data_IF_305948466300
#
_entry.id   IF_305948466300
#
_cell.length_a   1.000
_cell.length_b   1.000
_cell.length_c   1.000
_cell.angle_alpha   90.00
_cell.angle_beta   90.00
_cell.angle_gamma   90.00
#
_symmetry.space_group_name_H-M   'P 1'
#
loop_
_entity.id
_entity.type
_entity.pdbx_description
1 polymer ?
#
# COMPACT_ATOMS: atom_id res chain seq x y z
N UNK A 1 -3.00 2.55 -4.41
CA UNK A 1 -3.87 0.95 -3.52
C UNK A 1 -3.11 0.52 -2.50
N UNK A 2 -3.77 -0.03 -1.16
CA UNK A 2 -2.71 -0.56 -0.10
C UNK A 2 -2.05 -1.72 -0.71
N UNK A 3 -0.76 -1.96 0.03
CA UNK A 3 -0.24 -3.74 -0.22
C UNK A 3 -0.34 -4.52 1.07
N UNK A 4 -0.59 -5.72 0.73
CA UNK A 4 -0.30 -7.14 1.77
C UNK A 4 0.80 -7.73 1.38
N UNK A 5 1.59 -7.79 2.35
CA UNK A 5 2.43 -8.74 2.43
C UNK A 5 2.43 -10.21 3.32
N UNK A 6 2.76 -10.95 2.82
CA UNK A 6 2.37 -12.38 2.93
C UNK A 6 3.56 -13.07 3.48
N UNK A 7 4.43 -13.09 5.13
CA UNK A 7 5.77 -14.27 5.25
C UNK A 7 5.13 -15.38 6.08
N UNK A 8 4.87 -16.36 5.06
CA UNK A 8 4.73 -17.66 5.93
C UNK A 8 6.07 -18.23 6.41
N UNK A 9 5.53 -19.31 7.83
CA UNK A 9 6.38 -20.14 7.95
C UNK A 9 7.55 -20.42 7.20
N UNK A 10 8.73 -20.57 7.46
CA UNK A 10 9.81 -20.86 7.08
C UNK A 10 10.56 -20.15 6.02
N UNK A 11 9.82 -19.12 6.13
CA UNK A 11 10.36 -17.76 5.38
C UNK A 11 10.82 -16.98 5.80
N UNK A 12 12.20 -16.03 5.46
CA UNK A 12 12.58 -14.78 6.09
C UNK A 12 11.56 -13.80 6.19
N UNK A 13 11.78 -12.83 7.05
CA UNK A 13 11.09 -11.30 6.86
C UNK A 13 11.50 -10.33 5.35
N UNK A 14 10.15 -9.95 4.94
CA UNK A 14 10.71 -8.47 3.97
C UNK A 14 12.04 -7.68 4.48
N UNK A 15 13.06 -7.83 3.67
CA UNK A 15 14.17 -6.83 3.71
C UNK A 15 13.83 -5.26 4.54
N UNK A 16 14.47 -4.58 5.22
CA UNK A 16 13.98 -3.64 6.06
C UNK A 16 13.71 -2.22 4.56
N UNK A 17 14.28 -2.48 3.52
CA UNK A 17 14.36 -1.43 2.33
C UNK A 17 13.38 -2.19 1.58
N UNK A 18 12.73 -3.23 1.69
CA UNK A 18 11.18 -3.60 1.05
C UNK A 18 10.01 -2.52 1.96
N UNK A 19 10.12 -3.04 3.34
CA UNK A 19 9.31 -2.64 4.24
C UNK A 19 9.48 -1.17 4.18
N UNK A 20 10.11 -0.60 4.53
CA UNK A 20 10.49 1.03 3.91
C UNK A 20 9.98 1.14 2.80
N UNK A 21 10.10 0.95 1.81
CA UNK A 21 9.65 0.93 0.24
C UNK A 21 8.21 1.12 0.04
N UNK A 22 7.30 -0.28 0.62
CA UNK A 22 5.73 -0.34 1.20
C UNK A 22 5.28 0.68 1.96
N UNK A 23 6.20 1.13 3.04
CA UNK A 23 5.48 2.15 3.68
C UNK A 23 5.58 3.85 2.65
N UNK A 24 6.31 3.81 2.28
CA UNK A 24 6.39 5.39 1.23
C UNK A 24 5.72 5.03 0.90
N UNK A 25 5.56 3.99 -0.46
CA UNK A 25 4.41 3.73 -1.45
C UNK A 25 3.37 3.61 -0.52
N UNK A 26 2.95 3.65 0.80
CA UNK A 26 1.21 3.34 1.45
C UNK A 26 1.84 4.28 2.46
N UNK A 27 1.51 5.50 2.53
CA UNK A 27 1.82 5.79 3.69
C UNK A 27 0.81 6.44 4.69
N UNK A 28 -0.60 5.87 4.55
CA UNK A 28 -1.59 6.40 5.42
C UNK A 28 -1.82 5.25 6.49
N UNK A 29 -1.04 4.90 7.16
CA UNK A 29 -0.85 4.03 8.02
C UNK A 29 -0.06 2.49 7.98
N UNK A 30 0.48 1.56 9.30
CA UNK A 30 0.35 0.48 8.90
C UNK A 30 0.07 -0.53 10.13
N UNK A 31 0.07 -1.91 9.83
CA UNK A 31 0.11 -2.64 11.20
C UNK A 31 0.09 -4.29 10.39
N UNK A 32 1.14 -5.17 11.35
CA UNK A 32 1.12 -6.51 11.07
C UNK A 32 -0.33 -7.48 12.00
N UNK A 33 0.43 -8.64 11.80
CA UNK A 33 -0.19 -9.64 12.48
C UNK A 33 0.44 -11.00 12.86
N UNK A 34 0.76 -11.52 13.74
CA UNK A 34 1.59 -13.03 13.69
C UNK A 34 0.65 -13.88 14.97
N UNK A 35 0.96 -15.17 14.49
CA UNK A 35 0.90 -16.12 15.59
C UNK A 35 1.58 -16.29 16.58
N UNK A 36 1.12 -16.50 17.56
CA UNK A 36 1.68 -16.97 19.08
C UNK A 36 0.84 -17.77 19.77
N UNK A 37 1.17 -18.93 20.63
CA UNK A 37 0.99 -19.57 21.25
C UNK A 37 -0.43 -19.63 20.83
N UNK A 38 -1.03 -20.51 19.70
CA UNK A 38 -2.39 -20.65 19.41
C UNK A 38 -3.59 -19.27 19.51
N UNK A 39 -2.68 -18.29 19.31
CA UNK A 39 -4.05 -17.27 19.08
C UNK A 39 -3.27 -16.49 18.23
N UNK A 40 -3.57 -15.58 17.20
CA UNK A 40 -2.86 -14.50 16.53
C UNK A 40 -3.34 -12.90 17.61
N UNK A 41 -1.66 -12.62 17.29
CA UNK A 41 -1.93 -10.78 17.84
C UNK A 41 -1.56 -10.19 16.77
N UNK A 42 -2.65 -8.98 16.80
CA UNK A 42 -3.00 -7.59 16.21
C UNK A 42 -2.16 -6.49 16.70
N UNK A 43 -1.33 -5.93 16.34
CA UNK A 43 -1.13 -4.51 16.21
C UNK A 43 -0.56 -3.86 14.96
N UNK A 44 -1.43 -2.35 14.75
CA UNK A 44 -2.16 -1.42 13.61
C UNK A 44 -2.30 -0.22 14.51
N UNK A 45 -2.26 0.71 13.45
CA UNK A 45 -2.58 1.82 13.29
C UNK A 45 -0.60 2.88 13.65
N UNK A 46 0.12 2.40 12.96
CA UNK A 46 1.86 3.04 13.15
C UNK A 46 1.40 3.56 11.82
N UNK A 47 1.43 5.22 12.15
CA UNK A 47 1.55 6.39 11.65
C UNK A 47 2.44 6.46 10.82
N UNK A 48 3.73 6.24 10.84
CA UNK A 48 5.15 6.44 10.86
C UNK A 48 6.01 5.21 10.76
N UNK A 49 6.74 4.87 9.52
CA UNK A 49 7.68 3.89 9.78
C UNK A 49 8.69 3.21 10.86
N UNK A 50 8.70 4.73 11.25
CA UNK A 50 9.87 4.38 12.89
C UNK A 50 8.75 3.74 13.62
N UNK A 51 7.70 4.20 13.90
CA UNK A 51 6.76 3.42 14.98
C UNK A 51 6.26 2.35 14.34
N UNK A 52 6.06 1.72 13.23
CA UNK A 52 5.83 0.00 12.93
C UNK A 52 7.31 -0.61 13.08
N UNK A 53 8.36 -0.01 12.66
CA UNK A 53 9.98 -0.82 12.82
C UNK A 53 10.33 -1.44 14.38
N UNK A 54 9.60 0.12 15.27
CA UNK A 54 10.10 0.22 16.65
C UNK A 54 9.50 -1.35 17.48
N UNK A 55 7.95 -1.15 16.34
CA UNK A 55 7.22 -2.35 17.22
C UNK A 55 7.52 -3.65 16.67
N UNK A 56 7.91 -3.52 15.50
CA UNK A 56 8.45 -5.40 14.91
C UNK A 56 9.14 -5.24 15.48
N UNK A 57 10.39 -4.78 16.01
CA UNK A 57 11.47 -5.26 16.81
C UNK A 57 11.28 -5.96 17.90
N UNK A 58 10.53 -5.05 18.52
CA UNK A 58 9.98 -5.71 19.96
C UNK A 58 9.50 -7.18 19.94
N UNK A 59 9.22 -7.44 18.51
CA UNK A 59 8.32 -8.45 18.55
C UNK A 59 8.98 -9.95 17.99
N UNK A 60 10.51 -9.19 17.14
CA UNK A 60 11.36 -9.93 16.48
C UNK A 60 12.33 -10.44 17.79
N UNK A 61 11.70 -9.70 19.00
CA UNK A 61 12.91 -10.40 19.75
C UNK A 61 12.20 -11.36 20.58
N UNK A 62 11.01 -11.17 20.43
CA UNK A 62 10.02 -12.61 21.04
C UNK A 62 9.99 -13.53 21.01
N UNK A 63 9.80 -13.79 19.65
CA UNK A 63 9.22 -14.85 18.53
C UNK A 63 9.92 -15.92 17.58
N UNK A 64 9.50 -16.37 17.50
CA UNK A 64 11.04 -17.32 16.36
C UNK A 64 10.65 -17.01 15.13
N UNK A 65 11.07 -15.78 14.40
CA UNK A 65 10.59 -15.22 13.34
C UNK A 65 10.46 -16.26 12.17
N UNK A 66 11.93 -16.90 11.90
CA UNK A 66 11.71 -18.10 11.00
C UNK A 66 10.73 -19.17 10.98
N UNK A 67 10.01 -19.22 11.93
CA UNK A 67 9.10 -20.17 11.99
C UNK A 67 7.59 -19.76 12.65
N UNK A 68 7.20 -18.12 12.30
CA UNK A 68 5.95 -17.40 12.81
C UNK A 68 5.57 -17.00 11.36
N UNK A 69 4.59 -17.25 11.41
CA UNK A 69 3.75 -16.98 9.99
C UNK A 69 3.03 -15.09 10.29
N UNK A 70 3.05 -14.51 9.52
CA UNK A 70 3.20 -13.08 9.59
C UNK A 70 2.37 -12.45 8.24
N UNK A 71 1.24 -11.49 8.89
CA UNK A 71 0.70 -10.25 7.51
C UNK A 71 1.03 -8.79 8.01
N UNK A 72 1.65 -8.68 6.70
CA UNK A 72 2.00 -7.08 7.18
C UNK A 72 0.79 -6.35 6.06
N UNK A 73 0.62 -4.86 6.58
CA UNK A 73 -0.25 -3.87 5.76
C UNK A 73 0.02 -2.65 5.56
N UNK A 74 0.18 -2.31 4.32
CA UNK A 74 0.46 -0.58 4.70
C UNK A 74 -0.43 -0.04 3.84
N UNK A 75 -1.19 1.11 4.31
CA UNK A 75 -2.47 1.82 3.72
C UNK A 75 -2.04 2.73 2.73
N UNK A 76 -3.03 3.26 2.19
CA UNK A 76 -3.70 4.28 1.44
C UNK A 76 -5.01 4.35 1.47
N UNK A 77 -5.49 5.31 2.47
CA UNK A 77 -6.72 5.62 2.30
C UNK A 77 -7.38 6.13 1.03
N UNK A 78 -8.42 5.03 1.01
CA UNK A 78 -9.52 5.31 0.11
C UNK A 78 -10.90 5.80 0.31
N UNK A 79 -10.94 5.71 1.54
CA UNK A 79 -12.11 6.16 2.48
C UNK A 79 -11.97 5.56 3.81
N UNK A 80 -12.84 6.55 4.81
CA UNK A 80 -12.65 6.72 5.84
C UNK A 80 -11.72 7.59 6.88
N UNK A 81 -10.99 8.41 5.78
CA UNK A 81 -9.58 9.20 6.63
C UNK A 81 -8.41 8.20 7.10
N UNK A 82 -7.65 9.23 7.23
CA UNK A 82 -6.18 8.64 7.89
C UNK A 82 -6.08 8.84 9.25
N UNK A 83 -6.63 7.74 9.53
CA UNK A 83 -6.98 7.18 11.04
C UNK A 83 -6.13 5.96 11.61
N UNK A 84 -5.03 5.63 12.56
CA UNK A 84 -4.86 5.09 12.97
C UNK A 84 -5.72 3.45 13.42
N UNK A 85 -6.98 3.90 13.98
CA UNK A 85 -8.33 2.69 14.02
C UNK A 85 -8.54 1.98 12.77
N UNK A 86 -8.39 2.72 11.74
CA UNK A 86 -9.10 2.16 10.29
C UNK A 86 -7.75 1.72 9.39
N UNK A 87 -6.62 1.08 10.29
CA UNK A 87 -5.58 0.44 9.85
C UNK A 87 -5.82 -0.88 9.38
N UNK A 88 -5.45 -1.67 8.85
CA UNK A 88 -5.73 -3.47 8.92
C UNK A 88 -4.06 -3.59 9.92
N UNK A 89 -4.29 -5.02 10.54
CA UNK A 89 -4.93 -6.09 10.56
C UNK A 89 -6.37 -5.84 11.13
N UNK A 90 -7.61 -6.74 10.86
CA UNK A 90 -8.73 -6.57 11.55
C UNK A 90 -8.52 -8.15 12.65
N UNK A 91 -9.40 -7.87 14.01
CA UNK A 91 -9.90 -9.67 14.02
C UNK A 91 -11.49 -9.70 13.30
N UNK A 92 -11.76 -11.01 13.52
CA UNK A 92 -12.73 -11.53 13.22
C UNK A 92 -14.19 -10.44 14.23
N UNK A 93 -15.01 -10.07 14.30
CA UNK A 93 -15.83 -9.58 15.09
C UNK A 93 -16.73 -8.86 14.51
N UNK A 94 -18.02 -8.71 14.64
CA UNK A 94 -19.21 -7.99 14.45
C UNK A 94 -19.44 -6.62 15.40
N UNK A 95 -18.44 -6.52 16.56
CA UNK A 95 -18.35 -5.69 17.22
C UNK A 95 -17.71 -4.26 16.84
N UNK A 96 -17.77 -3.39 16.69
CA UNK A 96 -16.93 -1.93 15.53
C UNK A 96 -15.82 -1.72 16.77
N UNK A 97 -16.19 -1.46 18.50
CA UNK A 97 -15.01 -1.41 19.42
C UNK A 97 -13.90 -2.30 19.20
N UNK A 98 -14.09 -3.57 18.68
CA UNK A 98 -13.40 -4.66 18.60
C UNK A 98 -12.52 -4.53 17.52
N UNK A 99 -12.72 -4.06 15.94
CA UNK A 99 -12.50 -3.66 14.93
C UNK A 99 -11.70 -2.89 15.20
N UNK A 100 -11.83 -1.31 15.87
CA UNK A 100 -10.80 -0.39 16.07
C UNK A 100 -9.39 -0.79 16.74
N UNK A 101 -9.85 -1.46 17.66
CA UNK A 101 -7.99 -2.04 18.92
C UNK A 101 -7.31 -1.83 17.64
N UNK A 102 -6.42 -1.10 18.63
CA UNK A 102 -4.88 -1.22 18.10
C UNK A 102 -3.89 -1.94 18.09
N UNK A 103 -4.31 -2.88 19.42
CA UNK A 103 -3.44 -3.95 19.65
C UNK A 103 -5.06 -5.02 20.31
N UNK A 104 -5.24 -6.16 19.69
CA UNK A 104 -6.21 -7.59 19.97
C UNK A 104 -5.71 -8.70 19.74
N UNK A 105 -6.05 -9.87 20.49
CA UNK A 105 -5.65 -10.58 20.28
C UNK A 105 -6.68 -11.53 19.65
N UNK A 106 -6.85 -12.30 18.84
CA UNK A 106 -7.77 -13.55 18.31
C UNK A 106 -7.39 -14.53 17.45
N UNK A 107 -8.47 -15.42 17.42
CA UNK A 107 -8.04 -16.49 16.64
C UNK A 107 -8.30 -16.21 14.81
N UNK A 108 -8.46 -14.86 14.55
CA UNK A 108 -8.57 -14.93 12.90
C UNK A 108 -8.28 -13.67 12.65
N UNK A 109 -6.88 -12.96 12.35
CA UNK A 109 -6.61 -11.91 11.45
C UNK A 109 -7.22 -11.78 10.65
N UNK A 110 -7.64 -10.55 9.87
CA UNK A 110 -7.73 -10.23 8.10
C UNK A 110 -7.71 -8.76 7.74
N UNK A 111 -6.76 -9.26 6.40
CA UNK A 111 -6.16 -7.98 5.61
C UNK A 111 -6.85 -8.15 3.96
N UNK A 112 -7.27 -6.77 4.09
CA UNK A 112 -7.78 -6.16 2.26
C UNK A 112 -7.25 -5.57 1.94
N UNK A 113 -6.74 -6.00 0.25
CA UNK A 113 -6.25 -4.81 -0.60
C UNK A 113 -7.33 -4.66 -1.70
N UNK A 114 -8.28 -3.02 -1.91
CA UNK A 114 -9.00 -2.92 -3.03
C UNK A 114 -10.58 -2.31 -2.25
N UNK A 115 -11.58 -2.03 -2.67
CA UNK A 115 -12.50 -1.03 -2.46
C UNK A 115 -13.33 -2.48 -2.90
N UNK A 116 -14.15 -3.09 -1.06
CA UNK A 116 -15.41 -3.55 -1.39
C UNK A 116 -16.57 -3.00 -1.96
N UNK A 117 -17.57 -3.10 -2.72
CA UNK A 117 -18.69 -2.44 -3.14
C UNK A 117 -19.94 -2.79 -1.81
N UNK A 118 -19.30 -1.86 -0.53
CA UNK A 118 -20.11 -1.60 0.35
C UNK A 118 -20.00 -0.72 0.56
N UNK A 119 -21.43 -0.13 1.16
CA UNK A 119 -21.36 1.39 1.71
C UNK A 119 -21.24 1.23 3.54
N UNK A 120 -20.33 1.69 3.85
CA UNK A 120 -19.90 1.71 5.55
C UNK A 120 -20.88 2.35 6.42
N UNK A 121 -21.39 2.11 7.36
CA UNK A 121 -22.49 2.30 8.13
C UNK A 121 -21.38 3.36 9.33
N UNK A 122 -21.29 4.24 9.44
CA UNK A 122 -20.57 5.36 10.67
C UNK A 122 -19.03 5.34 10.24
N UNK A 123 -18.47 5.60 11.07
CA UNK A 123 -16.63 5.75 11.26
C UNK A 123 -16.03 4.92 10.93
N UNK A 124 -16.54 3.67 9.83
CA UNK A 124 -15.93 3.20 9.74
C UNK A 124 -15.27 1.94 8.24
N UNK A 125 -14.22 1.67 8.08
CA UNK A 125 -14.02 0.91 5.96
C UNK A 125 -14.65 0.52 6.06
N UNK A 126 -15.50 0.36 4.65
CA UNK A 126 -16.08 -0.84 3.94
C UNK A 126 -15.17 -2.07 4.40
N UNK A 127 -14.43 -2.31 4.52
CA UNK A 127 -13.77 -4.02 4.90
C UNK A 127 -13.92 -4.02 6.39
N UNK A 128 -14.48 -3.08 7.22
CA UNK A 128 -14.55 -3.46 8.71
C UNK A 128 -15.88 -3.53 8.29
N UNK A 129 -16.85 -3.32 7.78
CA UNK A 129 -18.42 -3.42 7.36
C UNK A 129 -18.49 -4.55 7.17
N UNK A 130 -17.42 -5.01 6.30
CA UNK A 130 -17.88 -6.74 5.36
C UNK A 130 -17.26 -7.30 6.39
N UNK A 131 -16.60 -7.26 6.86
CA UNK A 131 -16.21 -8.42 8.18
C UNK A 131 -17.57 -8.55 9.08
N UNK A 132 -18.61 -7.41 9.83
CA UNK A 132 -18.80 -7.33 10.56
C UNK A 132 -20.09 -7.83 10.48
N UNK A 133 -20.65 -7.87 8.80
CA UNK A 133 -21.79 -8.37 8.00
C UNK A 133 -22.12 -10.13 7.59
N UNK A 134 -20.97 -9.61 6.31
CA UNK A 134 -20.69 -10.75 5.58
C UNK A 134 -19.70 -12.08 6.29
N UNK A 135 -18.58 -11.83 6.73
CA UNK A 135 -17.98 -12.60 7.40
C UNK A 135 -17.90 -13.31 8.55
N UNK A 136 -18.60 -12.20 9.40
CA UNK A 136 -19.01 -12.83 10.53
C UNK A 136 -20.34 -14.06 10.53
N UNK A 137 -21.37 -13.78 9.38
CA UNK A 137 -22.19 -14.62 9.06
C UNK A 137 -21.26 -15.76 8.54
N UNK A 138 -20.64 -15.73 7.36
CA UNK A 138 -19.97 -16.95 7.42
C UNK A 138 -19.75 -18.15 8.29
N UNK A 139 -18.75 -17.09 9.39
CA UNK A 139 -18.21 -18.02 10.26
C UNK A 139 -19.44 -18.54 11.70
N UNK A 140 -20.56 -17.94 11.66
CA UNK A 140 -21.73 -18.64 12.37
C UNK A 140 -21.97 -19.95 12.00
N UNK A 141 -21.93 -20.06 10.22
CA UNK A 141 -22.26 -20.92 9.42
C UNK A 141 -21.45 -22.12 9.57
N UNK A 142 -20.09 -21.70 9.44
CA UNK A 142 -18.77 -22.62 9.28
C UNK A 142 -17.55 -21.93 10.35
N UNK A 143 -17.45 -21.92 11.14
CA UNK A 143 -16.38 -21.45 11.75
C UNK A 143 -15.03 -21.51 10.84
N UNK A 144 -14.46 -22.26 10.23
CA UNK A 144 -12.97 -22.39 9.27
C UNK A 144 -13.57 -21.75 7.79
N UNK A 145 -14.81 -20.71 7.62
CA UNK A 145 -14.95 -21.09 6.02
C UNK A 145 -13.63 -20.43 5.74
N UNK A 146 -12.88 -19.83 5.80
CA UNK A 146 -11.66 -19.38 4.93
C UNK A 146 -10.70 -20.59 4.35
N UNK A 147 -10.80 -21.37 5.59
CA UNK A 147 -10.00 -22.71 4.99
C UNK A 147 -10.70 -23.60 3.16
N UNK A 148 -11.65 -23.46 3.38
CA UNK A 148 -12.52 -24.08 2.24
C UNK A 148 -12.20 -22.57 0.54
N UNK A 149 -11.73 -23.57 -0.49
CA UNK A 149 -11.49 -23.08 -1.10
C UNK A 149 -12.94 -22.56 -1.87
N UNK A 150 -14.12 -22.83 -1.97
CA UNK A 150 -15.19 -22.42 -2.13
C UNK A 150 -15.69 -21.40 -1.55
N UNK A 151 -15.78 -21.33 -0.24
CA UNK A 151 -15.99 -20.25 0.17
C UNK A 151 -14.61 -18.87 -0.18
N UNK A 152 -13.63 -19.14 -0.53
CA UNK A 152 -12.64 -17.99 -0.98
C UNK A 152 -13.03 -17.37 -2.42
N UNK A 153 -13.20 -18.46 -3.31
CA UNK A 153 -13.95 -17.86 -4.40
C UNK A 153 -15.22 -17.10 -4.55
N UNK A 154 -16.24 -17.41 -3.09
CA UNK A 154 -17.46 -16.82 -2.76
C UNK A 154 -17.25 -15.43 -2.76
N UNK A 155 -15.89 -14.97 -1.31
CA UNK A 155 -15.80 -13.92 -0.97
C UNK A 155 -14.67 -13.13 -2.25
N UNK A 156 -14.01 -13.99 -3.19
CA UNK A 156 -13.30 -13.34 -4.60
C UNK A 156 -14.58 -12.71 -5.44
N UNK A 157 -15.70 -13.30 -5.95
CA UNK A 157 -16.46 -12.55 -6.56
C UNK A 157 -17.77 -11.80 -5.95
N UNK A 158 -17.29 -11.71 -4.63
CA UNK A 158 -18.22 -10.44 -3.42
C UNK A 158 -17.49 -9.35 -3.97
N UNK A 159 -16.04 -9.41 -3.48
CA UNK A 159 -15.60 -8.61 -2.90
C UNK A 159 -14.77 -7.62 -4.61
N UNK A 160 -14.16 -8.53 -5.46
CA UNK A 160 -13.48 -8.37 -6.71
C UNK A 160 -12.13 -7.38 -6.42
N UNK A 161 -11.64 -8.36 -5.34
CA UNK A 161 -10.07 -7.62 -5.02
C UNK A 161 -9.63 -8.89 -3.84
N UNK A 162 -8.28 -8.25 -3.07
CA UNK A 162 -7.64 -9.58 -2.15
C UNK A 162 -7.49 -9.31 -1.07
N UNK A 163 -7.56 -10.62 -0.59
CA UNK A 163 -7.98 -10.68 1.07
C UNK A 163 -6.68 -11.52 1.81
N UNK A 164 -6.23 -11.44 2.53
CA UNK A 164 -5.93 -12.83 3.85
C UNK A 164 -6.11 -13.02 5.31
N UNK A 165 -5.79 -14.40 5.31
CA UNK A 165 -6.42 -14.67 6.82
C UNK A 165 -5.14 -15.52 7.05
N UNK A 166 -4.86 -14.98 8.62
CA UNK A 166 -4.25 -15.52 9.29
C UNK A 166 -4.69 -16.30 10.52
N UNK A 167 -4.87 -17.62 10.87
CA UNK A 167 -5.82 -18.43 11.76
C UNK A 167 -4.76 -18.43 12.84
N UNK A 168 -4.98 -18.80 14.13
CA UNK A 168 -4.73 -19.59 15.43
C UNK A 168 -3.75 -20.28 15.45
N UNK A 169 -4.03 -20.93 14.49
CA UNK A 169 -2.73 -22.16 14.03
C UNK A 169 -1.55 -21.77 13.14
N UNK A 170 -1.37 -20.74 12.74
CA UNK A 170 -0.53 -20.09 12.18
C UNK A 170 -0.38 -20.47 10.39
N UNK A 171 -1.89 -20.64 9.81
CA UNK A 171 -1.86 -21.03 8.42
C UNK A 171 -2.60 -19.76 7.77
N UNK A 172 -2.14 -19.38 6.71
CA UNK A 172 -2.53 -18.49 5.73
C UNK A 172 -3.46 -19.18 4.33
N UNK A 173 -4.42 -17.97 4.34
CA UNK A 173 -5.44 -18.56 3.50
C UNK A 173 -5.87 -17.47 2.67
N UNK A 174 -5.72 -17.03 1.40
CA UNK A 174 -5.47 -15.98 0.42
C UNK A 174 -6.97 -15.74 -0.69
N UNK A 175 -7.54 -14.49 -0.62
CA UNK A 175 -8.69 -14.53 -1.61
C UNK A 175 -7.82 -13.44 -2.70
N UNK A 176 -7.90 -14.35 -4.20
CA UNK A 176 -7.39 -13.55 -5.31
C UNK A 176 -5.84 -13.74 -5.40
N UNK A 177 -5.33 -13.36 -6.75
CA UNK A 177 -3.86 -13.81 -6.80
C UNK A 177 -2.53 -13.14 -5.69
N UNK A 178 -1.74 -13.35 -5.60
CA UNK A 178 -0.33 -12.82 -5.14
C UNK A 178 0.14 -13.07 -5.87
N UNK A 179 1.34 -11.73 -5.79
CA UNK A 179 2.95 -12.00 -6.29
C UNK A 179 3.87 -12.61 -5.73
N UNK A 180 4.49 -13.89 -5.38
CA UNK A 180 5.37 -14.42 -4.99
C UNK A 180 6.73 -13.62 -5.65
N UNK A 181 7.68 -13.43 -4.42
CA UNK A 181 8.65 -12.97 -4.37
C UNK A 181 10.04 -13.32 -3.51
N UNK A 182 11.03 -13.99 -3.30
CA UNK A 182 11.23 -14.37 -2.32
C UNK A 182 11.08 -14.68 -1.02
N UNK A 183 10.26 -15.78 -1.65
CA UNK A 183 9.06 -16.64 -0.30
C UNK A 183 8.27 -15.73 0.14
N UNK A 184 8.16 -14.26 -0.10
CA UNK A 184 6.85 -13.64 0.50
C UNK A 184 5.85 -13.24 -0.49
N UNK A 185 4.63 -13.11 -0.26
CA UNK A 185 3.69 -13.10 -1.28
C UNK A 185 2.91 -11.79 -1.11
N UNK A 186 2.66 -10.66 -1.65
CA UNK A 186 2.96 -9.33 -2.29
C UNK A 186 1.49 -9.70 -2.88
N UNK A 187 0.05 -8.54 -2.75
CA UNK A 187 -0.80 -8.48 -3.04
C UNK A 187 -0.61 -7.64 -4.09
N UNK A 188 0.33 -6.67 -4.69
CA UNK A 188 0.89 -5.94 -5.71
C UNK A 188 2.04 -5.58 -5.96
N UNK A 189 2.59 -4.74 -6.86
CA UNK A 189 3.95 -4.54 -6.88
C UNK A 189 4.84 -3.33 -6.36
N UNK A 190 3.64 -2.68 -5.26
CA UNK A 190 4.38 -1.37 -4.77
C UNK A 190 5.03 -1.90 -3.27
N UNK A 191 5.47 -3.16 -3.14
CA UNK A 191 6.82 -3.45 -2.53
C UNK A 191 8.28 -3.09 -3.42
N UNK A 192 7.88 -3.08 -4.34
CA UNK A 192 9.12 -2.60 -5.17
C UNK A 192 9.68 -0.98 -5.58
N UNK A 193 10.88 -0.64 -5.49
CA UNK A 193 10.92 0.55 -5.30
C UNK A 193 10.36 1.25 -6.62
N UNK A 194 9.91 2.25 -7.07
CA UNK A 194 9.57 2.56 -8.25
C UNK A 194 10.19 3.25 -9.04
N UNK A 195 11.45 2.21 -9.48
CA UNK A 195 12.47 2.62 -10.67
C UNK A 195 11.21 2.98 -11.69
N UNK A 196 11.52 4.43 -11.74
CA UNK A 196 10.51 4.72 -13.46
C UNK A 196 11.06 4.49 -14.04
N UNK A 197 11.04 2.66 -14.61
CA UNK A 197 11.61 2.73 -15.89
C UNK A 197 10.22 2.73 -17.06
N UNK A 198 10.31 3.87 -17.73
CA UNK A 198 9.77 4.76 -18.42
C UNK A 198 9.72 3.49 -19.41
N UNK A 199 8.96 2.55 -19.43
CA UNK A 199 8.36 1.21 -20.41
C UNK A 199 8.18 2.33 -21.90
N UNK A 200 8.76 2.80 -22.69
CA UNK A 200 8.81 3.82 -23.65
C UNK A 200 8.01 2.77 -24.60
N UNK A 201 6.87 2.64 -24.37
CA UNK A 201 5.53 2.06 -25.85
C UNK A 201 6.35 3.04 -27.13
N UNK A 202 6.72 1.34 -27.41
CA UNK A 202 7.55 1.53 -28.77
C UNK A 202 6.24 1.31 -30.33
N UNK A 203 5.37 2.83 -29.96
CA UNK A 203 4.80 3.57 -30.52
C UNK A 203 4.25 4.50 -30.99
N UNK A 204 4.90 5.83 -30.31
CA UNK A 204 4.33 6.92 -30.87
C UNK A 204 5.71 7.93 -30.48
N UNK A 205 6.57 8.42 -31.76
CA UNK A 205 7.20 9.22 -32.13
C UNK A 205 7.78 10.39 -31.95
N UNK A 206 7.46 10.45 -30.29
CA UNK A 206 7.56 12.17 -29.63
C UNK A 206 7.90 12.37 -28.17
N UNK A 207 7.59 11.02 -27.78
CA UNK A 207 8.09 11.39 -25.82
C UNK A 207 9.62 10.23 -25.58
N UNK A 208 10.44 11.23 -26.18
CA UNK A 208 11.85 10.45 -25.44
C UNK A 208 11.92 11.14 -25.28
N UNK A 209 12.15 10.95 -23.58
CA UNK A 209 12.48 11.47 -22.31
C UNK A 209 11.97 12.56 -21.86
N UNK A 210 10.96 12.09 -20.61
CA UNK A 210 10.74 13.29 -19.87
C UNK A 210 11.50 13.43 -18.24
N UNK A 211 12.04 14.55 -17.82
CA UNK A 211 12.64 14.83 -16.70
C UNK A 211 11.71 15.27 -15.29
N UNK A 212 11.91 14.65 -14.38
CA UNK A 212 10.80 15.08 -13.43
C UNK A 212 11.34 16.10 -13.15
N UNK A 213 10.80 17.43 -12.38
CA UNK A 213 10.58 18.62 -11.80
C UNK A 213 10.24 18.05 -10.09
N UNK A 214 11.20 17.41 -9.74
CA UNK A 214 10.90 17.31 -8.06
C UNK A 214 11.16 18.45 -6.91
N UNK A 215 11.71 19.33 -7.25
CA UNK A 215 12.01 20.75 -6.46
C UNK A 215 11.54 22.17 -7.44
N UNK A 216 10.83 23.07 -7.05
CA UNK A 216 10.46 24.61 -7.97
C UNK A 216 9.03 24.59 -8.13
N UNK A 217 8.68 25.51 -9.13
CA UNK A 217 7.25 25.52 -9.35
C UNK A 217 7.06 25.44 -10.99
N UNK A 218 6.01 25.80 -11.15
CA UNK A 218 5.22 25.80 -12.68
C UNK A 218 4.48 26.78 -12.59
N UNK A 219 5.12 28.04 -13.65
CA UNK A 219 3.86 29.05 -13.87
C UNK A 219 3.36 29.15 -14.68
N UNK A 220 2.19 28.73 -14.59
CA UNK A 220 0.44 28.84 -15.65
C UNK A 220 -0.37 29.55 -15.65
N UNK A 221 -0.73 30.49 -16.66
CA UNK A 221 -1.58 31.39 -16.88
C UNK A 221 -1.45 32.43 -15.72
N UNK A 222 -0.49 32.59 -15.29
CA UNK A 222 -0.06 33.84 -14.23
C UNK A 222 -0.24 33.11 -12.93
N UNK A 223 -0.40 32.03 -12.58
CA UNK A 223 -0.51 30.97 -11.43
C UNK A 223 1.00 30.42 -11.03
N UNK A 224 1.31 30.36 -9.81
CA UNK A 224 2.18 29.81 -9.62
C UNK A 224 2.09 28.79 -8.35
N UNK A 225 2.56 27.31 -8.95
CA UNK A 225 2.67 26.18 -8.23
C UNK A 225 3.36 25.19 -8.14
N UNK A 226 3.57 25.00 -6.62
CA UNK A 226 4.69 24.56 -6.01
C UNK A 226 4.90 22.74 -6.38
N UNK A 227 6.18 22.20 -6.92
CA UNK A 227 5.89 20.94 -7.46
C UNK A 227 6.24 19.74 -6.82
N UNK A 228 5.57 19.09 -6.74
CA UNK A 228 5.64 18.32 -5.70
C UNK A 228 6.29 16.84 -6.40
N UNK A 229 6.98 15.97 -5.11
CA UNK A 229 7.53 14.86 -6.33
C UNK A 229 6.95 13.88 -6.91
N UNK A 230 7.48 13.78 -8.33
CA UNK A 230 6.70 13.34 -9.54
C UNK A 230 5.23 13.57 -9.82
N UNK A 231 5.04 14.55 -9.47
CA UNK A 231 4.16 15.38 -10.23
C UNK A 231 4.19 15.86 -11.30
N UNK A 232 5.51 16.68 -11.89
CA UNK A 232 5.94 17.16 -12.66
C UNK A 232 6.91 16.60 -13.90
N UNK A 233 6.84 17.16 -14.98
CA UNK A 233 8.18 16.50 -15.72
C UNK A 233 8.07 17.79 -16.84
N UNK A 234 9.40 17.82 -17.12
CA UNK A 234 9.93 18.65 -18.39
C UNK A 234 10.19 17.47 -19.21
N UNK A 235 10.35 18.21 -20.74
CA UNK A 235 10.85 17.69 -22.10
C UNK A 235 12.16 18.39 -22.27
N UNK A 236 12.92 17.51 -23.68
CA UNK A 236 14.02 18.19 -23.79
C UNK A 236 13.37 20.08 -24.23
N UNK A 237 12.13 20.17 -24.75
CA UNK A 237 12.17 21.41 -25.30
C UNK A 237 11.74 22.22 -23.97
N UNK A 238 11.54 21.82 -22.59
CA UNK A 238 11.22 22.66 -21.42
C UNK A 238 9.69 22.48 -21.37
N UNK A 239 8.81 22.19 -22.32
CA UNK A 239 7.57 21.62 -22.22
C UNK A 239 7.22 20.58 -21.12
N UNK A 240 5.97 21.53 -20.25
CA UNK A 240 5.78 20.97 -18.88
C UNK A 240 4.83 19.69 -19.29
N UNK A 241 4.80 18.87 -18.18
CA UNK A 241 3.67 17.73 -18.32
C UNK A 241 3.47 17.36 -17.02
N UNK A 242 1.73 17.19 -16.49
CA UNK A 242 1.41 16.73 -15.17
C UNK A 242 1.42 15.30 -15.37
N UNK A 243 1.88 14.23 -14.15
CA UNK A 243 1.53 12.78 -14.40
C UNK A 243 -0.02 12.59 -13.85
N UNK A 244 -0.86 12.05 -14.02
CA UNK A 244 -1.66 11.55 -13.48
C UNK A 244 -1.36 9.88 -12.69
N UNK A 245 -1.67 9.79 -11.94
CA UNK A 245 -1.17 8.62 -11.18
C UNK A 245 -2.01 7.82 -10.79
N UNK A 246 -3.79 7.81 -11.68
CA UNK A 246 -4.53 6.55 -11.82
C UNK A 246 -4.26 6.09 -13.05
N UNK A 247 -3.81 6.76 -14.46
CA UNK A 247 -4.07 6.26 -15.40
C UNK A 247 -2.45 5.43 -16.15
N UNK A 248 -1.19 6.21 -15.48
CA UNK A 248 0.07 5.96 -16.00
C UNK A 248 0.48 6.73 -16.89
N UNK A 249 -0.25 7.61 -16.89
CA UNK A 249 0.08 8.89 -18.29
C UNK A 249 0.32 10.37 -17.70
N UNK A 250 1.47 10.74 -18.85
CA UNK A 250 1.73 12.32 -18.48
C UNK A 250 1.06 13.22 -19.43
N UNK A 251 -0.11 13.98 -19.23
CA UNK A 251 -0.53 15.13 -19.98
C UNK A 251 0.40 16.40 -20.04
N UNK A 252 0.56 16.90 -21.29
CA UNK A 252 1.08 18.57 -21.42
C UNK A 252 0.50 19.14 -21.04
N UNK A 253 0.58 20.30 -20.37
CA UNK A 253 -0.06 21.13 -19.60
C UNK A 253 0.82 22.44 -20.47
N UNK A 254 0.33 23.70 -20.12
CA UNK A 254 0.54 24.92 -20.41
C UNK A 254 1.51 25.54 -19.36
N UNK A 255 2.49 26.33 -19.31
CA UNK A 255 3.41 26.64 -18.37
C UNK A 255 5.19 26.49 -18.84
N UNK A 256 5.82 27.09 -18.07
CA UNK A 256 7.01 27.05 -17.47
C UNK A 256 7.91 26.55 -16.14
N UNK A 257 8.05 25.09 -16.67
CA UNK A 257 8.75 25.12 -14.54
C UNK A 257 10.09 25.65 -14.65
N UNK A 258 9.99 26.15 -13.56
CA UNK A 258 11.23 27.09 -12.67
C UNK A 258 11.83 26.01 -11.42
N UNK A 259 12.95 26.26 -10.99
CA UNK A 259 13.95 25.88 -9.53
C UNK A 259 13.71 26.83 -8.84
N UNK A 260 13.86 26.11 -7.63
CA UNK A 260 14.11 26.79 -6.24
C UNK A 260 14.54 28.52 -6.16
N UNK A 261 15.44 28.27 -7.40
CA UNK A 261 16.00 29.54 -7.29
C UNK A 261 15.73 31.00 -8.59
N UNK A 262 14.14 30.38 -9.03
CA UNK A 262 13.70 31.08 -9.83
C UNK A 262 13.91 30.72 -11.20
N UNK A 263 15.23 30.06 -11.45
CA UNK A 263 15.82 29.54 -13.27
C UNK A 263 14.87 28.82 -14.05
N UNK A 264 14.50 28.80 -14.89
CA UNK A 264 14.09 27.74 -16.02
C UNK A 264 14.40 26.87 -15.53
N UNK A 265 13.66 25.53 -15.29
CA UNK A 265 13.91 24.33 -15.41
C UNK A 265 14.90 23.95 -16.68
N UNK A 266 15.81 22.99 -16.60
CA UNK A 266 16.23 22.70 -17.90
C UNK A 266 16.50 21.12 -17.82
N UNK A 267 16.70 20.37 -18.81
CA UNK A 267 16.55 18.88 -19.39
C UNK A 267 17.84 18.58 -19.01
N UNK A 268 18.37 17.41 -18.50
CA UNK A 268 19.84 16.74 -18.64
C UNK A 268 19.50 15.67 -18.74
N UNK A 269 20.95 15.34 -20.25
CA UNK A 269 20.86 14.18 -20.48
C UNK A 269 21.47 13.15 -19.44
N UNK A 270 22.33 13.58 -18.91
CA UNK A 270 23.34 12.26 -18.10
C UNK A 270 23.07 12.01 -16.71
N UNK A 271 21.93 12.76 -16.26
CA UNK A 271 21.46 12.34 -15.17
C UNK A 271 19.87 12.05 -14.62
N UNK A 272 19.04 12.37 -15.53
CA UNK A 272 17.89 11.91 -15.91
C UNK A 272 16.86 12.85 -14.82
N UNK A 273 17.54 13.70 -14.01
CA UNK A 273 17.22 14.21 -12.90
C UNK A 273 17.14 15.73 -12.81
N UNK A 274 16.87 16.73 -13.05
CA UNK A 274 16.79 18.21 -13.07
C UNK A 274 16.40 18.95 -12.68
N UNK A 275 17.51 19.84 -12.18
CA UNK A 275 17.80 21.20 -12.08
C UNK A 275 18.89 21.91 -12.39
N UNK A 276 19.11 22.62 -13.25
CA UNK A 276 20.89 22.78 -13.32
C UNK A 276 20.92 24.51 -12.73
N UNK A 277 21.73 24.67 -12.22
CA UNK A 277 22.58 25.54 -12.17
C UNK A 277 23.38 26.06 -13.27
N UNK A 278 23.01 26.84 -14.09
CA UNK A 278 23.91 27.73 -14.99
C UNK A 278 24.77 28.88 -14.54
N UNK A 279 25.76 28.50 -14.22
CA UNK A 279 26.60 30.05 -13.78
C UNK A 279 26.60 30.59 -14.76
#
# INVERSE_FOLDING_TARGET
MCIIAIKKKGNPLPSESIMETMFKNNSDGAGFAYHLNGKVIIQKGFMTYNAFRRALNKVEEVIDVQNTSMLFHFRIATHGGVKPALCHPFPLSRKIPNLKRLYAQTNLAIVHNGVIPIEPKGDISDTMEYIRTNLVDRSNRNFEFYRSKRQRKAILAEINSKMAFLDCNGNVYTVGEFIEDNGIMYSNSSYKERTFSFSIFDDYTSFKMLCPVDEGYIVSGGKMTECEFGQYYIDRQGRVYEYEFGFDVAFQIPGTAYNVNGMPALFDEDYGIYMSIVM
#
